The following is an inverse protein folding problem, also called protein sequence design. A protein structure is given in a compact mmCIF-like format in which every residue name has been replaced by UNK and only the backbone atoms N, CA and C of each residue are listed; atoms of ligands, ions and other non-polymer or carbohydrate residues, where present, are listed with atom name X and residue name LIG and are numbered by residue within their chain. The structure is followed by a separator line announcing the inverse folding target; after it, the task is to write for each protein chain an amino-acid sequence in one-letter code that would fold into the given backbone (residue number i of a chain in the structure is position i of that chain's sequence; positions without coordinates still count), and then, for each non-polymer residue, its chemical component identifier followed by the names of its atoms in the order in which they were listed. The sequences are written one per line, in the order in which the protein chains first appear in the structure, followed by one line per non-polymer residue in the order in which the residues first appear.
data_IF_594539210965
#
_entry.id   IF_594539210965
#
_cell.length_a   1.000
_cell.length_b   1.000
_cell.length_c   1.000
_cell.angle_alpha   90.00
_cell.angle_beta   90.00
_cell.angle_gamma   90.00
#
_symmetry.space_group_name_H-M   'P 1'
#
loop_
_entity.id
_entity.type
_entity.pdbx_description
1 polymer ?
#
# COMPACT_ATOMS: atom_id res chain seq x y z
N UNK A 1 10.03 15.93 8.68
CA UNK A 1 10.93 14.40 8.74
C UNK A 1 9.87 13.71 8.00
N UNK A 2 10.24 12.58 7.47
CA UNK A 2 9.48 11.46 7.07
C UNK A 2 9.22 10.46 8.46
N UNK A 3 10.13 10.20 9.12
CA UNK A 3 10.08 9.27 10.25
C UNK A 3 8.79 9.70 10.95
N UNK A 4 8.95 11.34 11.41
CA UNK A 4 7.98 11.84 11.99
C UNK A 4 6.27 12.00 11.49
N UNK A 5 6.30 11.85 10.30
CA UNK A 5 4.90 12.02 9.64
C UNK A 5 4.29 10.59 9.44
N UNK A 6 5.35 9.23 9.34
CA UNK A 6 5.10 8.09 9.25
C UNK A 6 4.55 7.64 10.90
N UNK A 7 5.13 8.18 12.02
CA UNK A 7 4.62 7.75 13.29
C UNK A 7 3.27 8.59 13.65
N UNK A 8 3.10 9.75 13.27
CA UNK A 8 1.91 10.24 13.11
C UNK A 8 0.72 9.98 12.60
N UNK A 9 0.82 9.63 11.21
CA UNK A 9 0.10 8.90 10.17
C UNK A 9 -0.14 7.38 11.12
N UNK A 10 0.46 6.47 11.71
CA UNK A 10 0.39 5.20 12.32
C UNK A 10 -0.23 5.36 13.92
N UNK A 11 -0.10 6.53 14.15
CA UNK A 11 -0.79 7.16 15.46
C UNK A 11 -2.37 7.18 15.36
N UNK A 12 -2.45 7.92 14.27
CA UNK A 12 -3.69 7.96 13.65
C UNK A 12 -4.56 7.12 13.26
N UNK A 13 -4.27 5.94 12.39
CA UNK A 13 -4.36 4.84 12.21
C UNK A 13 -4.91 3.77 13.59
N UNK A 14 -3.60 3.74 14.10
CA UNK A 14 -4.00 3.07 15.58
C UNK A 14 -5.10 3.34 16.14
N UNK A 15 -5.80 4.67 16.09
CA UNK A 15 -7.00 5.54 16.72
C UNK A 15 -7.88 4.95 15.96
N UNK A 16 -7.78 5.28 14.53
CA UNK A 16 -8.99 5.09 13.71
C UNK A 16 -9.43 3.39 13.68
N UNK A 17 -9.12 2.62 13.67
CA UNK A 17 -8.71 1.12 14.18
C UNK A 17 -9.34 0.56 15.70
N UNK A 18 -9.23 1.41 16.13
CA UNK A 18 -9.64 1.29 17.85
C UNK A 18 -8.21 0.22 18.71
N UNK A 19 -7.68 0.55 17.87
CA UNK A 19 -6.23 -0.39 18.58
C UNK A 19 -6.02 -1.60 17.91
N UNK A 20 -6.31 -1.71 17.04
CA UNK A 20 -6.28 -3.29 16.38
C UNK A 20 -5.72 -3.47 15.29
N UNK A 21 -4.25 -4.23 15.13
CA UNK A 21 -3.17 -4.57 13.91
C UNK A 21 -4.35 -4.70 13.09
N UNK A 22 -3.75 -3.94 11.66
CA UNK A 22 -4.54 -3.66 10.11
C UNK A 22 -3.45 -4.70 9.22
N UNK A 23 -3.96 -5.26 8.15
CA UNK A 23 -3.18 -5.57 6.99
C UNK A 23 -2.89 -4.46 5.85
N UNK A 24 -2.09 -4.53 4.80
CA UNK A 24 -1.66 -3.60 4.22
C UNK A 24 -1.97 -4.53 2.74
N UNK A 25 -2.52 -3.59 1.98
CA UNK A 25 -2.33 -3.65 0.33
C UNK A 25 -1.99 -2.55 -0.50
N UNK A 26 -0.75 -3.14 -1.55
CA UNK A 26 -0.39 -2.44 -2.43
C UNK A 26 -1.05 -2.37 -3.08
N UNK A 27 -1.74 -1.56 -4.11
CA UNK A 27 -1.98 -1.37 -5.20
C UNK A 27 -1.74 -0.67 -6.33
N UNK A 28 -0.93 -0.88 -7.36
CA UNK A 28 0.03 -0.11 -8.31
C UNK A 28 -1.08 -0.16 -9.81
N UNK A 29 -1.66 1.15 -10.17
CA UNK A 29 -2.40 1.03 -11.17
C UNK A 29 -1.44 2.14 -12.32
N UNK A 30 -1.76 3.34 -11.87
CA UNK A 30 -1.52 4.34 -13.26
C UNK A 30 -0.49 4.21 -14.26
N UNK A 31 1.13 4.62 -14.49
CA UNK A 31 1.92 4.10 -15.13
C UNK A 31 2.34 2.82 -15.29
N UNK A 32 2.10 1.82 -14.55
CA UNK A 32 1.82 0.36 -13.88
C UNK A 32 1.68 -0.27 -15.15
N UNK A 33 0.08 0.39 -15.32
CA UNK A 33 -0.88 -0.42 -16.44
C UNK A 33 -0.64 0.08 -17.40
N UNK A 34 0.37 1.12 -17.74
CA UNK A 34 0.79 1.16 -19.28
C UNK A 34 1.56 0.28 -20.14
N UNK A 35 2.41 -0.29 -18.98
CA UNK A 35 3.57 -0.76 -19.52
C UNK A 35 3.75 -2.37 -19.26
N UNK A 36 2.82 -2.75 -18.07
CA UNK A 36 2.16 -4.31 -17.77
C UNK A 36 0.57 -4.20 -18.01
N UNK A 37 0.11 -3.93 -19.34
CA UNK A 37 -1.10 -4.03 -19.87
C UNK A 37 -2.18 -5.06 -19.47
N UNK A 38 -1.36 -6.52 -19.73
CA UNK A 38 -1.94 -7.94 -19.44
C UNK A 38 -2.04 -8.83 -18.52
N UNK A 39 -1.22 -7.19 -17.01
CA UNK A 39 -2.15 -7.73 -15.47
C UNK A 39 -3.14 -6.89 -15.13
N UNK A 40 -3.22 -5.67 -16.28
CA UNK A 40 -4.87 -5.20 -15.84
C UNK A 40 -6.02 -5.97 -15.82
N UNK A 41 -6.19 -6.19 -14.01
CA UNK A 41 -8.00 -6.87 -13.67
C UNK A 41 -8.89 -5.68 -13.55
N UNK A 42 -9.94 -6.19 -13.61
CA UNK A 42 -11.13 -5.01 -12.68
C UNK A 42 -10.63 -4.33 -11.40
N UNK A 43 -11.14 -3.39 -10.58
CA UNK A 43 -11.11 -3.07 -9.58
C UNK A 43 -11.59 -3.95 -8.16
N UNK A 44 -12.75 -4.60 -9.03
CA UNK A 44 -13.54 -5.89 -7.97
C UNK A 44 -12.50 -7.24 -8.17
N UNK A 45 -11.98 -7.14 -9.15
CA UNK A 45 -10.86 -8.52 -9.29
C UNK A 45 -10.09 -8.12 -8.15
N UNK A 46 -9.38 -6.98 -8.50
CA UNK A 46 -8.16 -6.99 -7.99
C UNK A 46 -8.72 -7.02 -6.57
N UNK A 47 -9.40 -6.40 -5.54
CA UNK A 47 -9.98 -6.32 -4.36
C UNK A 47 -10.09 -7.49 -3.73
N UNK A 48 -11.23 -8.40 -4.35
CA UNK A 48 -10.97 -10.20 -4.40
C UNK A 48 -9.86 -11.01 -4.54
N UNK A 49 -9.09 -10.76 -5.35
CA UNK A 49 -7.51 -11.80 -5.47
C UNK A 49 -6.54 -10.62 -3.70
N UNK A 50 -7.10 -9.89 -3.79
CA UNK A 50 -6.14 -9.20 -2.79
C UNK A 50 -6.46 -10.07 -0.87
N UNK A 51 -8.13 -9.88 -0.89
CA UNK A 51 -8.57 -10.60 0.31
C UNK A 51 -8.22 -11.81 0.36
N UNK A 52 -8.36 -12.85 -0.76
CA UNK A 52 -7.93 -14.19 -0.88
C UNK A 52 -6.02 -14.23 -0.46
N UNK A 53 -5.85 -14.02 -0.88
CA UNK A 53 -4.77 -13.44 -0.74
C UNK A 53 -4.23 -13.35 1.02
N UNK A 54 -4.27 -12.30 1.34
CA UNK A 54 -4.30 -11.96 2.71
C UNK A 54 -4.92 -13.18 3.74
N UNK A 55 -6.32 -13.72 3.35
CA UNK A 55 -6.39 -14.70 3.56
C UNK A 55 -5.76 -16.11 3.66
N UNK A 56 -4.73 -16.05 2.85
CA UNK A 56 -4.18 -17.60 2.66
C UNK A 56 -2.60 -17.28 3.20
N UNK A 57 -2.53 -16.19 3.29
CA UNK A 57 -1.37 -15.99 4.55
C UNK A 57 -1.40 -16.12 5.86
N UNK A 58 -2.78 -15.58 5.98
CA UNK A 58 -3.53 -15.77 7.62
C UNK A 58 -3.76 -16.97 8.07
N UNK A 59 -4.24 -18.27 6.66
CA UNK A 59 -4.69 -19.56 7.27
C UNK A 59 -3.49 -20.44 7.59
N UNK A 60 -2.41 -19.67 7.38
CA UNK A 60 -0.87 -20.88 8.20
C UNK A 60 -0.86 -20.09 9.77
N UNK A 61 -1.65 -19.25 10.29
CA UNK A 61 -1.79 -18.79 11.79
C UNK A 61 -3.13 -18.89 12.36
N UNK A 62 -4.20 -19.34 11.85
CA UNK A 62 -5.33 -19.73 13.04
C UNK A 62 -6.10 -18.25 12.83
N UNK A 63 -5.72 -17.26 12.28
CA UNK A 63 -6.27 -16.41 11.99
C UNK A 63 -7.32 -15.65 11.33
N UNK A 64 -8.87 -15.56 11.86
CA UNK A 64 -9.90 -15.51 10.71
C UNK A 64 -10.71 -14.06 11.14
N UNK A 65 -11.41 -13.83 10.71
CA UNK A 65 -11.83 -12.34 10.62
C UNK A 65 -11.81 -11.33 9.71
N UNK A 66 -12.25 -10.18 9.03
CA UNK A 66 -12.25 -9.01 8.34
C UNK A 66 -11.30 -7.82 9.41
N UNK A 67 -9.78 -7.96 9.10
CA UNK A 67 -8.91 -7.01 9.82
C UNK A 67 -9.52 -5.70 8.77
N UNK A 68 -9.55 -4.34 9.60
CA UNK A 68 -9.28 -3.16 9.14
C UNK A 68 -7.80 -3.49 8.03
N UNK A 69 -8.15 -2.52 7.26
CA UNK A 69 -6.60 -2.43 5.16
C UNK A 69 -6.68 -1.24 5.34
N UNK A 70 -5.44 -0.97 5.13
CA UNK A 70 -4.90 -0.16 4.85
C UNK A 70 -4.18 -0.06 3.58
N UNK A 71 -5.14 0.28 2.51
CA UNK A 71 -4.74 0.98 1.10
C UNK A 71 -4.14 1.83 0.52
N UNK A 72 -3.14 1.18 0.75
CA UNK A 72 -1.63 1.84 -0.40
C UNK A 72 -1.90 1.88 -2.22
N UNK A 73 -2.41 2.99 -2.34
CA UNK A 73 -2.23 2.81 -4.00
C UNK A 73 -2.18 4.23 -4.78
N UNK A 74 -1.47 4.88 -5.52
CA UNK A 74 -2.39 5.35 -6.62
C UNK A 74 -3.20 6.06 -6.78
N UNK A 75 -4.19 5.19 -6.37
CA UNK A 75 -5.68 5.43 -7.04
C UNK A 75 -6.49 5.26 -5.48
N UNK A 76 -5.99 5.07 -4.41
CA UNK A 76 -6.84 4.44 -3.45
C UNK A 76 -8.10 5.38 -2.89
N UNK A 77 -7.87 6.68 -3.19
CA UNK A 77 -8.57 7.80 -2.74
C UNK A 77 -9.81 7.92 -3.84
N UNK A 78 -9.86 7.35 -4.93
CA UNK A 78 -11.16 7.08 -6.23
C UNK A 78 -12.22 6.43 -5.17
N UNK A 79 -13.13 6.92 -5.30
CA UNK A 79 -14.76 5.86 -4.98
C UNK A 79 -14.84 4.74 -5.71
N UNK A 80 -14.44 4.38 -6.50
CA UNK A 80 -14.43 2.90 -6.91
C UNK A 80 -13.27 2.18 -6.61
N UNK A 81 -12.06 2.44 -6.41
CA UNK A 81 -11.08 1.99 -5.39
C UNK A 81 -11.64 1.15 -4.34
N UNK A 82 -12.27 2.13 -3.23
CA UNK A 82 -12.75 2.06 -1.73
C UNK A 82 -13.99 1.14 -1.99
N UNK A 83 -14.69 1.53 -2.94
CA UNK A 83 -15.83 0.92 -2.88
C UNK A 83 -15.84 -0.72 -3.13
N UNK A 84 -15.19 -1.04 -4.24
CA UNK A 84 -14.83 -2.16 -4.73
C UNK A 84 -13.59 -3.04 -3.42
N UNK A 85 -12.62 -2.49 -2.59
CA UNK A 85 -12.46 -2.61 -1.81
C UNK A 85 -13.28 -3.03 -0.10
N UNK A 86 -14.32 -2.10 -0.05
CA UNK A 86 -15.34 -2.13 0.83
C UNK A 86 -16.02 -3.61 0.76
N UNK A 87 -16.40 -4.20 0.02
CA UNK A 87 -17.02 -5.64 -0.17
C UNK A 87 -16.31 -6.30 0.44
N UNK A 88 -15.07 -6.32 0.61
CA UNK A 88 -14.22 -7.55 1.58
C UNK A 88 -13.87 -7.33 2.70
N UNK A 89 -13.49 -6.12 3.00
CA UNK A 89 -12.69 -5.56 4.09
C UNK A 89 -13.79 -4.65 5.29
N UNK A 90 -14.03 -4.63 6.06
CA UNK A 90 -14.69 -4.21 7.05
C UNK A 90 -14.70 -2.57 7.26
N UNK A 91 -12.79 -1.89 7.38
CA UNK A 91 -12.79 -0.92 7.13
C UNK A 91 -11.59 -0.80 6.41
N UNK A 92 -11.79 0.27 5.27
CA UNK A 92 -10.53 0.44 4.36
C UNK A 92 -10.54 2.18 4.55
N UNK A 93 -8.97 2.40 4.74
CA UNK A 93 -7.97 3.43 5.26
C UNK A 93 -7.27 3.80 4.55
N UNK A 94 -7.07 4.85 4.27
CA UNK A 94 -6.01 5.22 2.89
C UNK A 94 -5.37 6.65 3.80
N UNK A 95 -4.67 6.91 2.84
CA UNK A 95 -3.64 7.98 3.54
C UNK A 95 -4.29 8.76 3.74
N UNK A 96 -5.20 9.68 2.92
CA UNK A 96 -5.63 10.61 3.28
C UNK A 96 -6.88 10.61 4.72
N UNK A 97 -6.63 9.53 4.81
CA UNK A 97 -7.95 9.60 6.01
C UNK A 97 -6.92 9.01 7.61
N UNK A 98 -5.48 9.48 7.45
CA UNK A 98 -4.79 9.68 8.60
C UNK A 98 -3.23 10.11 8.71
N UNK A 99 -3.39 10.39 7.55
CA UNK A 99 -2.29 11.67 7.34
C UNK A 99 -2.67 12.84 7.63
N UNK A 100 -1.93 14.09 8.65
CA UNK A 100 -1.69 15.11 9.18
C UNK A 100 -2.75 16.02 8.15
N UNK A 101 -3.17 16.90 8.05
CA UNK A 101 -3.70 17.50 6.85
C UNK A 101 -2.75 18.46 6.69
N UNK A 102 -1.94 19.41 8.02
CA UNK A 102 -1.31 20.42 7.95
C UNK A 102 0.00 19.68 7.32
N UNK A 103 -0.01 18.85 7.27
CA UNK A 103 2.12 17.94 6.62
C UNK A 103 1.41 18.13 4.77
N UNK A 104 0.09 18.13 4.50
CA UNK A 104 0.03 18.06 2.52
C UNK A 104 0.68 19.05 2.26
N UNK A 105 0.59 20.23 2.55
CA UNK A 105 1.17 21.26 2.04
C UNK A 105 2.45 21.16 1.57
N UNK A 106 3.60 20.52 2.46
CA UNK A 106 5.05 20.09 3.19
C UNK A 106 5.59 19.00 2.21
N UNK A 107 4.38 17.93 1.81
CA UNK A 107 4.66 16.40 1.20
C UNK A 107 4.30 16.95 -0.30
N UNK A 108 3.25 17.75 -0.30
CA UNK A 108 2.44 17.75 -2.23
C UNK A 108 1.29 17.55 -2.35
N UNK A 109 0.82 17.60 -3.10
CA UNK A 109 -0.53 17.31 -3.33
C UNK A 109 -1.05 16.42 -4.58
N UNK A 110 -1.56 15.60 -4.41
CA UNK A 110 -2.23 14.76 -5.06
C UNK A 110 -2.49 14.89 -6.57
N UNK A 111 -1.99 16.01 -7.09
CA UNK A 111 -2.49 16.67 -8.57
C UNK A 111 -1.58 17.02 -9.11
N UNK A 112 -0.39 16.27 -8.94
CA UNK A 112 0.79 16.74 -9.77
C UNK A 112 0.50 16.31 -11.34
N UNK A 113 -0.36 15.09 -11.24
CA UNK A 113 -0.36 14.98 -13.15
C UNK A 113 -1.01 16.26 -13.94
N UNK A 114 -1.37 17.50 -13.15
CA UNK A 114 -2.20 18.18 -14.02
C UNK A 114 -0.72 19.42 -14.36
N UNK A 115 0.17 19.23 -13.50
CA UNK A 115 1.13 19.93 -13.71
C UNK A 115 1.99 19.82 -14.73
N UNK A 116 2.79 21.03 -14.96
CA UNK A 116 4.07 20.60 -16.34
C UNK A 116 5.77 21.29 -15.74
N UNK A 117 6.50 20.77 -16.83
CA UNK A 117 7.68 21.62 -16.83
C UNK A 117 8.26 21.09 -15.43
N UNK A 118 9.01 22.05 -14.72
CA UNK A 118 10.17 22.20 -13.49
C UNK A 118 9.38 22.08 -12.48
N UNK A 119 7.32 22.57 -12.08
CA UNK A 119 6.54 22.63 -11.06
C UNK A 119 6.26 20.98 -11.23
N UNK A 120 6.29 20.34 -12.43
CA UNK A 120 5.71 18.54 -12.36
C UNK A 120 6.80 18.24 -11.36
N UNK A 121 7.98 18.69 -11.28
CA UNK A 121 9.16 17.61 -11.47
C UNK A 121 8.74 17.81 -9.96
N UNK A 122 8.89 19.03 -9.66
CA UNK A 122 9.11 19.69 -7.87
C UNK A 122 7.75 18.44 -7.07
N UNK A 123 6.82 18.86 -8.08
CA UNK A 123 5.22 18.07 -7.24
C UNK A 123 5.76 16.55 -6.92
N UNK A 124 6.58 15.73 -8.09
CA UNK A 124 6.41 14.38 -8.26
C UNK A 124 7.75 14.38 -6.92
N UNK A 125 8.48 15.08 -6.75
CA UNK A 125 10.15 14.82 -5.78
C UNK A 125 8.95 15.20 -4.18
N UNK A 126 8.03 16.01 -4.20
CA UNK A 126 6.84 16.11 -3.00
C UNK A 126 6.05 14.71 -3.11
N UNK A 127 5.43 14.16 -3.69
CA UNK A 127 4.54 13.22 -3.79
C UNK A 127 5.46 11.90 -3.33
N UNK A 128 6.79 11.59 -3.87
CA UNK A 128 7.59 10.45 -3.89
C UNK A 128 7.84 10.25 -1.69
N UNK A 129 7.62 11.65 -0.82
CA UNK A 129 7.69 11.65 -0.05
C UNK A 129 6.95 10.86 0.76
N UNK A 130 5.28 11.02 0.48
CA UNK A 130 4.14 10.26 0.56
C UNK A 130 4.13 8.97 0.71
N UNK A 131 4.94 8.41 -0.54
CA UNK A 131 5.21 6.98 -0.77
C UNK A 131 6.34 6.47 -0.11
N UNK A 132 6.81 7.34 0.21
CA UNK A 132 7.79 6.43 1.32
C UNK A 132 6.83 6.40 3.04
N UNK A 133 6.20 7.52 3.19
CA UNK A 133 5.24 7.09 4.10
C UNK A 133 4.42 5.76 4.32
N UNK A 134 3.71 5.94 3.22
CA UNK A 134 2.88 4.31 3.12
C UNK A 134 3.66 3.57 2.92
N UNK A 135 4.57 3.06 2.58
CA UNK A 135 5.93 2.29 2.62
C UNK A 135 6.19 2.25 4.44
N UNK A 136 6.45 2.47 5.14
CA UNK A 136 6.84 2.72 6.36
C UNK A 136 5.37 2.11 7.50
N UNK A 137 4.37 2.87 6.74
CA UNK A 137 2.85 2.61 7.28
C UNK A 137 2.44 1.05 7.00
N UNK A 138 2.92 0.64 5.85
CA UNK A 138 2.54 -0.86 5.32
C UNK A 138 3.75 -1.67 5.53
N UNK A 139 4.93 -1.21 6.04
CA UNK A 139 5.91 -2.26 6.58
C UNK A 139 5.73 -2.71 8.25
N UNK A 140 4.43 -1.74 8.44
CA UNK A 140 4.40 -2.08 10.51
C UNK A 140 2.76 -3.22 10.16
N UNK A 141 2.17 -3.15 9.15
CA UNK A 141 0.77 -4.00 8.81
C UNK A 141 1.40 -5.43 9.25
N UNK A 142 0.37 -6.05 9.93
CA UNK A 142 0.63 -7.71 10.42
C UNK A 142 0.52 -8.75 8.79
N UNK A 143 -0.42 -8.49 8.00
CA UNK A 143 -0.23 -9.11 6.58
C UNK A 143 0.41 -7.81 5.63
N UNK A 144 1.21 -8.16 4.60
CA UNK A 144 1.05 -7.36 3.54
C UNK A 144 1.10 -8.13 2.06
N UNK A 145 0.29 -7.55 1.29
CA UNK A 145 0.15 -8.01 0.05
C UNK A 145 0.34 -6.62 -1.03
N UNK A 146 1.24 -7.57 -2.16
CA UNK A 146 1.28 -6.04 -3.19
C UNK A 146 1.78 -6.61 -4.55
N UNK A 147 2.17 -5.80 -5.39
CA UNK A 147 2.70 -6.45 -6.60
C UNK A 147 3.74 -6.40 -6.54
N UNK A 148 4.91 -7.95 -6.59
CA UNK A 148 5.89 -7.48 -6.97
C UNK A 148 7.12 -7.51 -7.98
N UNK A 149 6.41 -6.65 -9.11
CA UNK A 149 6.71 -5.86 -10.32
C UNK A 149 7.34 -4.64 -9.87
N UNK A 150 6.45 -4.11 -8.57
CA UNK A 150 6.74 -2.32 -8.42
C UNK A 150 7.69 -2.44 -7.15
N UNK A 151 8.84 -1.92 -7.68
CA UNK A 151 9.92 -1.42 -6.38
C UNK A 151 9.22 -0.74 -5.67
N UNK A 152 8.36 -0.76 -4.89
CA UNK A 152 7.47 -0.29 -4.10
C UNK A 152 7.23 -1.37 -2.85
N UNK A 153 6.33 -2.25 -3.64
CA UNK A 153 6.05 -3.29 -2.76
C UNK A 153 7.92 -3.97 -2.09
N UNK A 154 8.95 -4.15 -3.32
CA UNK A 154 10.23 -4.47 -2.70
C UNK A 154 10.45 -3.22 -1.52
N UNK A 155 10.39 -2.31 -1.65
CA UNK A 155 10.74 -1.55 -0.52
C UNK A 155 10.38 -2.09 0.75
N UNK A 156 8.99 -2.25 0.74
CA UNK A 156 8.13 -2.51 2.20
C UNK A 156 8.36 -3.88 2.62
N UNK A 157 8.44 -5.29 1.89
CA UNK A 157 9.10 -6.06 1.93
C UNK A 157 10.55 -6.04 3.01
N UNK A 158 11.56 -5.56 2.10
CA UNK A 158 12.76 -5.15 2.98
C UNK A 158 12.68 -4.43 4.52
N UNK A 159 12.14 -3.49 4.49
CA UNK A 159 11.65 -2.94 5.56
C UNK A 159 11.04 -3.59 6.84
N UNK A 160 10.00 -4.55 6.20
CA UNK A 160 9.56 -5.81 7.06
C UNK A 160 10.49 -6.83 7.68
N UNK A 161 11.76 -7.00 6.96
CA UNK A 161 12.81 -8.25 7.18
C UNK A 161 13.54 -7.74 7.89
N UNK A 162 13.82 -6.14 7.86
CA UNK A 162 14.68 -5.16 8.81
C UNK A 162 13.83 -5.30 10.14
N UNK A 163 12.53 -5.32 10.04
CA UNK A 163 11.58 -5.46 11.55
C UNK A 163 11.57 -6.41 11.99
N UNK A 164 12.51 -7.95 11.80
CA UNK A 164 12.81 -9.30 11.99
C UNK A 164 10.84 -10.05 11.66
N UNK A 165 10.12 -9.70 10.72
CA UNK A 165 9.60 -10.50 10.02
C UNK A 165 9.78 -11.54 8.91
N UNK A 166 9.82 -12.56 9.05
CA UNK A 166 10.77 -13.79 8.58
C UNK A 166 9.90 -14.10 7.59
N UNK A 167 10.31 -13.93 5.77
CA UNK A 167 9.94 -14.33 4.49
C UNK A 167 8.89 -12.88 4.25
N UNK A 168 9.17 -12.12 4.70
CA UNK A 168 8.36 -10.48 4.56
C UNK A 168 7.77 -10.78 2.99
N UNK A 169 8.42 -11.33 2.04
CA UNK A 169 8.00 -11.26 0.76
C UNK A 169 7.54 -12.53 0.12
N UNK A 170 7.62 -13.30 0.75
CA UNK A 170 7.53 -14.74 0.34
C UNK A 170 5.58 -14.94 0.39
N UNK A 171 5.25 -15.13 -0.72
CA UNK A 171 3.62 -15.05 -0.98
C UNK A 171 2.78 -13.68 -0.90
N UNK A 172 3.61 -12.48 -0.42
CA UNK A 172 2.66 -11.56 -0.69
C UNK A 172 2.82 -10.84 -2.29
N UNK A 173 2.91 -11.76 -3.65
CA UNK A 173 2.55 -11.21 -4.58
C UNK A 173 1.21 -11.65 -5.10
N UNK A 174 0.49 -10.43 -4.99
CA UNK A 174 -1.18 -10.35 -5.97
C UNK A 174 -1.68 -11.38 -6.30
N UNK A 175 -0.97 -11.63 -7.48
CA UNK A 175 -1.27 -12.39 -8.99
C UNK A 175 -0.42 -13.88 -8.31
N UNK A 176 -0.13 -14.13 -7.38
CA UNK A 176 0.51 -15.65 -7.12
C UNK A 176 1.65 -16.18 -7.64
N UNK A 177 2.88 -15.41 -8.43
CA UNK A 177 3.82 -15.79 -8.81
C UNK A 177 4.62 -15.89 -8.40
N UNK A 178 5.52 -17.25 -8.64
CA UNK A 178 6.81 -18.05 -7.94
C UNK A 178 7.57 -16.37 -8.30
N UNK A 179 8.38 -16.27 -7.22
CA UNK A 179 9.84 -14.86 -7.40
C UNK A 179 10.66 -15.38 -8.08
N UNK A 180 11.00 -14.59 -8.97
CA UNK A 180 12.31 -14.87 -9.90
C UNK A 180 13.50 -14.99 -8.86
N UNK A 181 14.01 -15.54 -8.52
CA UNK A 181 15.27 -15.82 -7.98
C UNK A 181 16.22 -14.47 -8.22
N UNK A 182 16.40 -14.36 -9.54
CA UNK A 182 16.96 -13.04 -10.06
C UNK A 182 17.00 -11.47 -9.85
N UNK A 183 15.25 -11.58 -9.57
CA UNK A 183 14.77 -10.31 -8.96
C UNK A 183 16.07 -10.17 -7.57
N UNK A 184 16.89 -9.56 -7.93
CA UNK A 184 18.47 -9.01 -6.87
C UNK A 184 17.66 -7.49 -6.14
N UNK A 185 17.10 -7.75 -4.90
CA UNK A 185 16.53 -6.27 -4.21
C UNK A 185 18.14 -5.61 -4.19
N UNK A 186 17.90 -4.50 -4.77
CA UNK A 186 18.63 -3.47 -5.00
C UNK A 186 18.49 -2.60 -4.20
#
# INVERSE_FOLDING_TARGET
DIMAAAEQARAALAAAVGGAGYDCVHMRRRDFIADHAQEEVGMGEYAAMAAARLAALSAGGGRSAARPLYLASDVSEQPEARAAFAQHFEHVITLLDVFPPALLDSFGSYQHSQLRGSERASALARDMRFGAVEQLICSAADLFVGNMWSTYTHHVCALREERGVARACKGSDIYGRAIDPKMEYI
#
